data_IF_668257082561
#
_entry.id   IF_668257082561
#
_cell.length_a   1.000
_cell.length_b   1.000
_cell.length_c   1.000
_cell.angle_alpha   90.00
_cell.angle_beta   90.00
_cell.angle_gamma   90.00
#
_symmetry.space_group_name_H-M   'P 1'
#
loop_
_entity.id
_entity.type
_entity.pdbx_description
1 polymer ?
#
# COMPACT_ATOMS: atom_id res chain seq x y z
N UNK A 1 -6.78 21.45 -3.29
CA UNK A 1 -6.04 20.90 -2.23
C UNK A 1 -5.93 19.10 -2.47
N UNK A 2 -6.75 18.36 -2.35
CA UNK A 2 -6.21 16.59 -2.20
C UNK A 2 -6.43 16.37 -3.67
N UNK A 3 -7.03 17.34 -4.81
CA UNK A 3 -6.70 16.81 -6.39
C UNK A 3 -5.61 17.60 -6.83
N UNK A 4 -5.33 18.56 -6.05
CA UNK A 4 -3.34 19.12 -6.46
C UNK A 4 -2.26 18.36 -5.81
N UNK A 5 -3.07 17.50 -4.10
CA UNK A 5 -1.90 16.79 -4.03
C UNK A 5 -2.15 15.49 -4.37
N UNK A 6 -3.09 14.91 -5.50
CA UNK A 6 -3.21 13.92 -5.95
C UNK A 6 -2.39 13.96 -7.16
N UNK A 7 -2.26 14.90 -7.94
CA UNK A 7 -1.68 15.23 -9.34
C UNK A 7 0.04 15.47 -8.75
N UNK A 8 0.30 15.82 -7.71
CA UNK A 8 1.82 16.17 -7.37
C UNK A 8 2.27 15.29 -6.65
N UNK A 9 1.42 14.11 -5.80
CA UNK A 9 2.26 13.13 -5.28
C UNK A 9 2.45 12.35 -6.05
N UNK A 10 1.16 12.18 -7.73
CA UNK A 10 1.37 11.34 -8.96
C UNK A 10 3.03 11.70 -9.00
N UNK A 11 3.45 12.43 -9.68
CA UNK A 11 4.63 13.13 -10.52
C UNK A 11 5.69 13.01 -9.22
N UNK A 12 5.43 12.95 -7.85
CA UNK A 12 6.66 13.19 -7.33
C UNK A 12 7.22 11.60 -6.85
N UNK A 13 5.80 10.54 -6.76
CA UNK A 13 5.78 9.30 -6.65
C UNK A 13 6.33 8.53 -7.97
N UNK A 14 5.89 8.92 -9.31
CA UNK A 14 7.18 8.24 -10.29
C UNK A 14 8.10 8.65 -10.50
N UNK A 15 9.14 9.83 -9.70
CA UNK A 15 10.07 10.04 -9.69
C UNK A 15 10.92 9.09 -8.49
N UNK A 16 10.15 8.97 -7.35
CA UNK A 16 10.71 8.09 -6.45
C UNK A 16 10.63 6.61 -7.02
N UNK A 17 9.76 5.90 -7.60
CA UNK A 17 9.96 4.89 -8.47
C UNK A 17 11.03 4.56 -9.42
N UNK A 18 11.43 5.78 -10.58
CA UNK A 18 12.04 5.85 -11.41
C UNK A 18 13.02 6.44 -11.32
N UNK A 19 13.50 6.87 -10.35
CA UNK A 19 14.97 7.24 -9.61
C UNK A 19 15.86 6.39 -9.21
N UNK A 20 17.39 5.97 -9.98
CA UNK A 20 18.05 5.32 -8.91
C UNK A 20 18.69 6.10 -7.85
N UNK A 21 18.63 4.60 -6.62
CA UNK A 21 19.22 5.07 -5.11
C UNK A 21 19.24 6.21 -5.02
N UNK A 22 20.86 7.03 -5.76
CA UNK A 22 22.15 7.33 -5.69
C UNK A 22 21.29 8.98 -5.97
N UNK A 23 20.49 8.89 -6.76
CA UNK A 23 19.80 10.24 -6.84
C UNK A 23 18.60 11.51 -5.80
N UNK A 24 17.96 10.06 -5.35
CA UNK A 24 17.51 10.26 -4.08
C UNK A 24 17.50 11.35 -2.89
N UNK A 25 18.40 12.12 -3.03
CA UNK A 25 19.11 13.46 -2.16
C UNK A 25 17.59 14.66 -1.89
N UNK A 26 17.65 15.00 -1.04
CA UNK A 26 16.46 16.15 -0.46
C UNK A 26 15.85 16.98 -0.74
N UNK A 27 15.55 17.40 -1.93
CA UNK A 27 14.84 18.18 -2.42
C UNK A 27 13.76 17.51 -3.29
N UNK A 28 13.59 16.25 -3.39
CA UNK A 28 12.82 15.51 -3.73
C UNK A 28 11.38 15.53 -2.38
N UNK A 29 12.23 15.39 -1.73
CA UNK A 29 11.08 15.22 0.09
C UNK A 29 10.63 16.15 0.09
N UNK A 30 11.00 17.47 -0.10
CA UNK A 30 10.43 19.06 0.40
C UNK A 30 9.48 19.13 -0.40
N UNK A 31 8.98 18.53 -1.77
CA UNK A 31 7.77 18.46 -2.57
C UNK A 31 6.91 17.59 -2.34
N UNK A 32 7.30 16.35 -1.33
CA UNK A 32 5.89 15.43 -1.33
C UNK A 32 5.64 16.17 0.19
N UNK A 33 6.14 17.54 1.18
CA UNK A 33 5.91 17.54 2.65
C UNK A 33 5.93 18.95 2.32
N UNK A 34 5.76 19.64 1.64
CA UNK A 34 5.71 21.56 1.90
C UNK A 34 4.38 21.56 0.85
N UNK A 35 3.24 22.31 1.33
CA UNK A 35 2.07 23.20 0.45
C UNK A 35 2.76 24.34 -0.16
N UNK A 36 4.24 24.13 -0.72
CA UNK A 36 5.38 25.30 -1.05
C UNK A 36 4.88 25.27 -2.19
N UNK A 37 4.07 26.22 -3.00
CA UNK A 37 4.01 26.21 -4.73
C UNK A 37 5.49 26.88 -5.04
N UNK A 38 6.04 25.78 -5.93
CA UNK A 38 7.27 26.14 -6.93
C UNK A 38 6.81 25.70 -8.02
N UNK A 39 7.06 26.97 -8.57
CA UNK A 39 6.61 27.08 -10.39
C UNK A 39 6.98 25.81 -11.15
N UNK A 40 6.40 25.25 -12.26
CA UNK A 40 6.45 23.71 -13.04
C UNK A 40 7.75 24.41 -13.88
N UNK A 41 8.80 24.11 -14.23
CA UNK A 41 9.60 23.87 -15.30
C UNK A 41 8.90 23.63 -16.17
N UNK A 42 9.07 24.39 -17.50
CA UNK A 42 8.49 23.91 -18.22
C UNK A 42 9.28 22.99 -19.43
N UNK A 43 8.98 21.80 -19.87
CA UNK A 43 9.28 20.87 -20.82
C UNK A 43 9.87 19.93 -20.32
N UNK A 44 9.17 18.73 -19.54
CA UNK A 44 9.59 17.66 -19.12
C UNK A 44 9.42 16.64 -20.33
N UNK A 45 10.79 16.60 -21.02
CA UNK A 45 11.03 15.36 -21.99
C UNK A 45 11.03 13.86 -21.61
N UNK A 46 10.86 12.90 -21.62
CA UNK A 46 11.08 11.23 -21.03
C UNK A 46 12.40 11.29 -21.18
N UNK A 47 13.07 11.26 -19.58
CA UNK A 47 14.46 10.83 -19.77
C UNK A 47 14.36 9.45 -19.67
N UNK A 48 15.35 8.79 -20.55
CA UNK A 48 16.08 7.46 -21.24
C UNK A 48 16.06 7.27 -19.79
N UNK A 49 15.63 5.67 -19.25
CA UNK A 49 15.88 5.25 -18.35
C UNK A 49 16.75 4.20 -18.12
N UNK A 50 17.77 3.98 -17.06
CA UNK A 50 18.97 3.59 -17.28
C UNK A 50 19.03 2.28 -16.84
N UNK A 51 19.22 1.22 -17.61
CA UNK A 51 18.87 -0.65 -17.71
C UNK A 51 20.03 -1.08 -16.33
N UNK A 52 19.17 -0.76 -14.96
CA UNK A 52 19.57 -1.43 -14.03
C UNK A 52 19.04 -2.97 -14.31
N UNK A 53 20.47 -3.95 -14.29
CA UNK A 53 20.05 -4.98 -14.89
C UNK A 53 20.35 -6.11 -13.75
N UNK A 54 20.05 -5.73 -12.43
CA UNK A 54 20.17 -6.69 -11.40
C UNK A 54 18.60 -7.15 -10.68
N UNK A 55 18.62 -8.19 -10.44
CA UNK A 55 17.56 -8.57 -9.52
C UNK A 55 17.19 -8.13 -8.27
N UNK A 56 16.53 -6.96 -7.83
CA UNK A 56 16.82 -6.80 -6.40
C UNK A 56 15.46 -6.77 -5.81
N UNK A 57 15.80 -8.26 -5.14
CA UNK A 57 14.83 -8.55 -4.46
C UNK A 57 15.14 -8.39 -3.01
N UNK A 58 15.75 -6.93 -2.64
CA UNK A 58 16.29 -6.27 -1.60
C UNK A 58 14.86 -5.33 -1.21
N UNK A 59 14.40 -5.55 0.05
CA UNK A 59 13.86 -4.00 0.85
C UNK A 59 15.15 -3.38 1.12
N UNK A 60 15.00 -2.16 0.58
CA UNK A 60 15.78 -0.61 0.89
C UNK A 60 14.95 0.54 1.66
N UNK A 61 15.94 0.04 3.01
CA UNK A 61 15.05 1.41 3.88
C UNK A 61 15.76 2.48 3.75
N UNK A 62 15.32 3.63 3.34
CA UNK A 62 15.89 4.89 2.91
C UNK A 62 15.13 6.21 4.07
N UNK A 63 16.37 6.23 4.71
CA UNK A 63 15.88 7.90 5.80
C UNK A 63 15.51 8.59 5.55
N UNK A 64 14.30 9.31 6.13
CA UNK A 64 13.71 10.43 5.84
C UNK A 64 14.20 11.83 6.67
N UNK A 65 15.31 12.51 6.86
CA UNK A 65 15.71 13.32 7.34
C UNK A 65 16.44 13.10 7.98
N UNK A 66 16.27 14.07 9.69
CA UNK A 66 16.68 13.41 11.27
C UNK A 66 15.76 12.41 11.38
N UNK A 67 16.98 11.35 11.93
CA UNK A 67 16.86 10.00 13.51
C UNK A 67 15.30 9.92 13.68
N UNK A 68 14.01 10.32 13.40
CA UNK A 68 12.75 10.41 14.29
C UNK A 68 11.63 9.69 13.18
N UNK A 69 11.99 9.55 12.23
CA UNK A 69 10.70 8.93 11.34
C UNK A 69 10.56 7.75 10.74
N UNK A 70 9.80 7.38 10.02
CA UNK A 70 9.13 6.28 9.58
C UNK A 70 10.34 5.82 8.39
N UNK A 71 11.20 5.06 8.16
CA UNK A 71 11.87 4.47 6.42
C UNK A 71 10.58 4.59 5.27
N UNK A 72 10.96 4.97 4.24
CA UNK A 72 10.30 4.64 3.09
C UNK A 72 11.40 3.51 2.92
N UNK A 73 10.13 2.02 2.35
CA UNK A 73 10.53 0.71 2.44
C UNK A 73 10.13 0.99 1.05
N UNK A 74 11.22 0.83 0.12
CA UNK A 74 10.77 0.24 -0.86
C UNK A 74 11.47 -1.17 -1.53
N UNK A 75 10.72 -2.04 -2.28
CA UNK A 75 10.83 -3.69 -2.42
C UNK A 75 10.30 -3.61 -4.05
N UNK A 76 11.45 -4.35 -4.75
CA UNK A 76 11.05 -5.02 -5.58
C UNK A 76 10.95 -6.22 -5.94
N UNK A 77 10.48 -7.01 -7.04
CA UNK A 77 10.33 -8.43 -7.09
C UNK A 77 9.79 -8.35 -8.71
N UNK A 78 10.84 -9.51 -9.61
CA UNK A 78 10.49 -9.93 -10.89
C UNK A 78 9.28 -10.93 -10.79
N UNK A 79 8.26 -11.30 -11.68
CA UNK A 79 7.01 -12.04 -11.55
C UNK A 79 7.50 -12.63 -12.67
N UNK A 80 7.97 -13.63 -13.71
CA UNK A 80 8.52 -14.21 -14.43
C UNK A 80 7.40 -14.79 -15.40
N UNK A 81 6.08 -14.96 -14.67
CA UNK A 81 4.96 -16.19 -14.81
C UNK A 81 3.55 -15.49 -14.52
N UNK A 82 3.50 -14.33 -14.83
CA UNK A 82 2.49 -13.75 -14.50
C UNK A 82 2.42 -12.51 -15.07
N UNK A 83 1.33 -12.22 -15.93
CA UNK A 83 1.56 -10.89 -16.78
C UNK A 83 1.11 -9.64 -15.85
N UNK A 84 1.69 -8.64 -15.98
CA UNK A 84 1.33 -7.45 -15.63
C UNK A 84 -0.59 -6.86 -15.27
N UNK A 85 -1.49 -7.40 -16.09
CA UNK A 85 -2.89 -7.57 -15.96
C UNK A 85 -3.57 -8.21 -14.91
N UNK A 86 -2.82 -9.54 -14.67
CA UNK A 86 -3.43 -10.51 -13.37
C UNK A 86 -2.90 -9.72 -12.28
N UNK A 87 -1.76 -8.93 -11.60
CA UNK A 87 -0.70 -8.48 -11.05
C UNK A 87 -1.90 -7.31 -10.89
N UNK A 88 -2.20 -6.39 -11.30
CA UNK A 88 -3.24 -5.00 -11.43
C UNK A 88 -4.38 -5.46 -10.56
N UNK A 89 -4.96 -6.73 -11.09
CA UNK A 89 -6.06 -7.30 -10.81
C UNK A 89 -6.12 -7.71 -8.87
N UNK A 90 -4.79 -8.58 -9.12
CA UNK A 90 -4.83 -8.88 -7.71
C UNK A 90 -5.33 -8.07 -6.26
N UNK A 91 -4.07 -6.72 -7.11
CA UNK A 91 -4.22 -5.34 -6.21
C UNK A 91 -5.64 -4.53 -6.14
N UNK A 92 -6.65 -4.68 -6.90
CA UNK A 92 -7.79 -4.15 -6.46
C UNK A 92 -8.66 -4.92 -6.00
N UNK A 93 -8.69 -6.38 -6.46
CA UNK A 93 -9.71 -7.29 -5.53
C UNK A 93 -9.67 -7.49 -4.02
N UNK A 94 -10.63 -6.51 -3.89
CA UNK A 94 -10.75 -6.50 -1.91
C UNK A 94 -11.39 -7.79 -1.83
N UNK A 95 -12.55 -8.45 -2.85
CA UNK A 95 -12.66 -9.86 -2.20
C UNK A 95 -11.55 -11.08 -1.93
N UNK A 96 -10.47 -10.93 -3.27
CA UNK A 96 -9.76 -12.05 -3.03
C UNK A 96 -9.33 -11.91 -1.90
N UNK A 97 -8.51 -10.19 -1.74
CA UNK A 97 -7.43 -10.29 -0.73
C UNK A 97 -7.55 -11.03 0.60
N UNK A 98 -8.71 -11.82 0.98
CA UNK A 98 -9.26 -11.94 2.19
C UNK A 98 -8.53 -13.90 1.90
N UNK A 99 -8.51 -14.24 0.41
CA UNK A 99 -8.35 -15.38 0.22
C UNK A 99 -6.88 -15.83 0.74
N UNK A 100 -5.57 -14.99 0.54
CA UNK A 100 -4.43 -14.87 0.42
C UNK A 100 -3.57 -14.05 1.92
N UNK A 101 -4.26 -13.06 2.24
CA UNK A 101 -4.06 -12.38 3.53
C UNK A 101 -4.25 -12.60 4.50
N UNK A 102 -3.85 -13.91 5.38
CA UNK A 102 -4.10 -14.62 6.61
C UNK A 102 -4.50 -13.32 8.07
N UNK A 103 -3.32 -11.83 7.54
CA UNK A 103 -3.64 -11.10 8.45
C UNK A 103 -5.12 -10.52 8.72
N UNK A 104 -5.88 -10.17 7.04
CA UNK A 104 -7.02 -9.60 6.90
C UNK A 104 -7.89 -9.97 8.41
N UNK A 105 -8.96 -9.02 8.54
CA UNK A 105 -10.06 -8.98 9.86
C UNK A 105 -10.98 -8.21 9.05
N UNK A 106 -10.44 -7.39 8.39
CA UNK A 106 -12.18 -6.46 7.43
C UNK A 106 -10.90 -5.91 6.28
N UNK A 107 -11.69 -5.67 5.05
CA UNK A 107 -11.13 -4.68 4.22
C UNK A 107 -12.76 -5.23 2.80
N UNK A 108 -12.77 -3.45 2.29
CA UNK A 108 -13.87 -2.98 1.98
C UNK A 108 -13.57 -1.50 1.44
N UNK A 109 -14.02 -1.40 0.39
CA UNK A 109 -14.32 -0.10 -0.51
C UNK A 109 -15.32 0.56 0.23
N UNK A 110 -15.21 1.63 0.31
CA UNK A 110 -16.21 2.81 1.55
C UNK A 110 -17.14 3.61 0.21
N UNK A 111 -16.68 4.33 -0.64
CA UNK A 111 -16.96 5.05 -1.63
C UNK A 111 -16.16 5.29 -2.56
N UNK A 112 -16.73 5.94 -3.91
CA UNK A 112 -15.99 6.51 -5.05
C UNK A 112 -15.64 7.62 -4.56
N UNK A 113 -14.58 8.11 -4.97
CA UNK A 113 -14.12 9.84 -5.49
C UNK A 113 -14.05 10.13 -6.33
N UNK A 114 -13.56 9.41 -7.68
CA UNK A 114 -13.49 9.19 -8.94
C UNK A 114 -13.62 8.29 -9.85
N UNK A 115 -13.74 8.27 -11.19
CA UNK A 115 -13.76 6.66 -12.02
C UNK A 115 -12.59 5.82 -11.51
N UNK A 116 -11.11 6.63 -10.99
CA UNK A 116 -9.79 5.52 -10.83
C UNK A 116 -9.61 5.76 -9.31
N UNK A 117 -10.01 6.46 -8.67
CA UNK A 117 -10.03 7.21 -7.57
C UNK A 117 -11.20 6.45 -6.36
N UNK A 118 -10.97 5.56 -5.27
CA UNK A 118 -12.00 5.38 -3.91
C UNK A 118 -11.33 5.40 -2.43
N UNK A 119 -12.29 5.71 -1.77
CA UNK A 119 -11.58 5.43 -0.28
C UNK A 119 -11.87 4.08 0.34
N UNK A 120 -11.27 3.41 0.81
CA UNK A 120 -11.56 2.36 1.17
C UNK A 120 -10.81 1.97 2.84
N UNK A 121 -11.73 1.23 3.64
CA UNK A 121 -10.99 0.40 4.95
C UNK A 121 -10.13 -0.59 4.64
N UNK A 122 -9.05 -0.89 5.57
CA UNK A 122 -8.62 -2.24 5.92
C UNK A 122 -8.27 -1.85 7.53
N UNK A 123 -8.56 -3.40 7.94
CA UNK A 123 -7.81 -4.09 8.94
C UNK A 123 -7.24 -4.83 9.02
N UNK A 124 -6.36 -5.44 9.93
CA UNK A 124 -5.18 -6.51 10.12
C UNK A 124 -4.48 -7.02 12.01
N UNK A 125 -4.47 -8.18 11.33
CA UNK A 125 -4.17 -8.80 12.58
C UNK A 125 -2.53 -8.35 13.37
N UNK A 126 -2.00 -8.04 14.18
CA UNK A 126 -1.00 -7.92 14.77
C UNK A 126 -0.04 -9.19 15.30
N UNK A 127 0.68 -9.81 15.31
CA UNK A 127 1.50 -10.28 16.45
C UNK A 127 1.40 -10.11 17.71
N UNK A 128 0.38 -10.72 18.52
CA UNK A 128 0.79 -10.58 20.28
C UNK A 128 1.69 -10.48 20.75
N UNK A 129 2.40 -9.32 21.63
CA UNK A 129 1.19 -8.38 22.65
C UNK A 129 0.31 -7.47 22.02
N UNK A 130 0.88 -7.37 20.68
CA UNK A 130 0.33 -5.42 20.23
C UNK A 130 -1.41 -5.86 19.86
N UNK A 131 -2.03 -4.87 19.33
CA UNK A 131 -3.25 -4.55 18.99
C UNK A 131 -3.13 -4.25 17.58
N UNK A 132 -4.10 -4.82 17.52
CA UNK A 132 -4.52 -4.86 15.85
C UNK A 132 -4.48 -3.41 15.25
N UNK A 133 -4.26 -3.39 14.11
CA UNK A 133 -4.59 -1.97 13.60
C UNK A 133 -4.96 -1.87 12.27
N UNK A 134 -6.03 -0.42 12.34
CA UNK A 134 -6.70 -0.36 10.73
C UNK A 134 -5.90 0.53 10.24
N UNK A 135 -6.48 1.25 9.11
CA UNK A 135 -5.95 2.41 8.14
C UNK A 135 -7.89 2.53 7.04
N UNK A 136 -7.92 3.83 6.79
CA UNK A 136 -8.69 4.15 5.94
C UNK A 136 -7.66 5.16 5.13
N UNK A 137 -7.91 4.72 3.82
CA UNK A 137 -7.25 5.24 2.58
C UNK A 137 -8.13 6.33 1.88
N UNK A 138 -7.13 6.84 0.98
CA UNK A 138 -7.66 7.70 -0.59
C UNK A 138 -7.31 6.76 -1.55
N UNK A 139 -7.64 5.87 -2.20
CA UNK A 139 -6.46 5.15 -3.12
C UNK A 139 -6.55 5.46 -4.54
N UNK A 140 -5.76 5.54 -5.61
CA UNK A 140 -6.05 6.29 -6.80
C UNK A 140 -4.74 5.01 -7.85
N UNK A 141 -5.50 4.77 -8.93
CA UNK A 141 -4.91 4.35 -9.89
C UNK A 141 -4.91 4.97 -11.50
N UNK A 142 -4.05 4.65 -12.02
CA UNK A 142 -3.48 4.82 -13.65
C UNK A 142 -3.25 3.87 -14.17
N UNK A 143 -3.16 3.64 -15.54
CA UNK A 143 -2.89 2.79 -16.58
C UNK A 143 -2.04 3.74 -17.79
N UNK A 144 -1.01 3.26 -18.13
CA UNK A 144 -0.25 3.44 -19.27
C UNK A 144 0.43 2.66 -19.78
N UNK A 145 1.26 3.30 -21.38
CA UNK A 145 1.79 2.17 -22.16
C UNK A 145 2.89 1.04 -21.01
N UNK A 146 2.30 0.12 -20.91
CA UNK A 146 3.40 -0.54 -20.23
C UNK A 146 3.68 -0.51 -18.74
N UNK A 147 2.96 0.42 -18.28
CA UNK A 147 3.06 -0.03 -17.05
C UNK A 147 1.63 0.24 -16.02
N UNK A 148 1.39 -0.05 -14.67
CA UNK A 148 -0.26 -0.21 -14.05
C UNK A 148 0.75 0.71 -12.44
N UNK A 149 0.26 2.02 -12.34
CA UNK A 149 0.46 2.66 -10.53
C UNK A 149 -0.73 2.61 -10.23
N UNK A 150 -0.85 2.17 -8.53
CA UNK A 150 -1.51 2.35 -7.60
C UNK A 150 -0.77 2.92 -6.49
N UNK A 151 -1.50 4.46 -6.44
CA UNK A 151 -1.02 4.85 -4.97
C UNK A 151 -2.03 4.97 -3.67
N UNK A 152 -1.95 5.29 -2.46
CA UNK A 152 -2.87 5.56 -1.61
C UNK A 152 -1.83 6.02 -0.33
N UNK A 153 -2.71 6.68 0.46
CA UNK A 153 -2.45 7.65 1.71
C UNK A 153 -3.57 7.85 2.61
N UNK A 154 -3.35 7.72 3.93
CA UNK A 154 -4.17 7.78 4.92
C UNK A 154 -5.31 9.06 5.03
N UNK A 155 -6.35 8.99 4.94
CA UNK A 155 -6.98 10.24 5.18
C UNK A 155 -8.32 9.42 6.35
N UNK A 156 -8.93 10.94 6.32
CA UNK A 156 -10.40 11.02 7.86
C UNK A 156 -11.10 10.73 6.97
N UNK A 157 -12.39 9.59 7.30
CA UNK A 157 -13.55 9.81 6.67
C UNK A 157 -14.38 9.87 7.77
N UNK A 158 -15.66 10.52 8.46
CA UNK A 158 -16.22 11.24 9.38
C UNK A 158 -16.93 9.83 9.72
N UNK A 159 -17.48 8.82 8.92
CA UNK A 159 -17.81 7.93 9.13
C UNK A 159 -16.99 6.55 9.76
N UNK A 160 -15.94 6.82 10.01
CA UNK A 160 -14.54 6.14 10.21
C UNK A 160 -13.76 6.46 11.28
N UNK A 161 -14.29 6.75 12.37
CA UNK A 161 -13.29 7.03 13.31
C UNK A 161 -12.21 6.15 14.14
N UNK A 162 -11.38 6.29 14.46
CA UNK A 162 -10.16 5.60 14.95
C UNK A 162 -11.44 4.79 16.51
N UNK A 163 -10.95 3.50 16.63
CA UNK A 163 -11.77 2.29 16.78
C UNK A 163 -10.97 2.57 18.64
N UNK A 164 -11.45 1.81 19.35
CA UNK A 164 -10.84 1.31 20.22
C UNK A 164 -9.94 0.36 20.92
N UNK A 165 -10.45 -0.56 20.15
CA UNK A 165 -10.32 -2.00 20.13
C UNK A 165 -8.99 -2.47 18.77
N UNK A 166 -8.95 -0.71 18.15
CA UNK A 166 -7.46 -1.25 17.40
C UNK A 166 -6.89 0.20 17.10
N UNK A 167 -5.52 0.03 16.62
CA UNK A 167 -4.46 1.23 16.60
C UNK A 167 -4.43 1.45 15.00
N UNK A 168 -5.01 2.77 14.93
CA UNK A 168 -4.97 3.67 13.35
C UNK A 168 -3.92 3.79 13.32
N UNK A 169 -3.27 3.07 12.35
CA UNK A 169 -1.89 3.39 11.75
C UNK A 169 -2.15 4.48 10.54
N UNK A 170 -0.86 4.85 9.73
CA UNK A 170 -0.89 6.03 9.19
C UNK A 170 0.29 5.64 7.95
N UNK A 171 -0.91 5.44 6.89
CA UNK A 171 0.23 5.60 5.98
C UNK A 171 0.22 7.35 5.03
N UNK A 172 1.60 7.14 5.55
CA UNK A 172 2.30 8.40 4.52
C UNK A 172 1.79 8.22 3.25
N UNK A 173 2.86 7.44 2.81
CA UNK A 173 2.53 7.30 1.47
C UNK A 173 2.25 5.32 1.06
N UNK A 174 1.96 5.34 0.36
CA UNK A 174 1.93 3.59 -0.46
C UNK A 174 1.61 3.32 -1.37
N UNK A 175 2.51 2.06 -2.38
CA UNK A 175 1.82 2.41 -3.62
C UNK A 175 2.26 0.84 -4.15
N UNK A 176 1.83 0.95 -5.60
CA UNK A 176 2.54 -0.36 -6.22
C UNK A 176 2.90 0.09 -7.69
N UNK A 177 3.87 -0.15 -8.46
CA UNK A 177 4.17 -0.09 -9.98
C UNK A 177 4.13 -1.59 -10.60
N UNK A 178 3.44 -1.60 -11.09
CA UNK A 178 3.51 -3.24 -12.30
C UNK A 178 3.99 -3.02 -13.58
N UNK A 179 5.22 -3.23 -13.88
CA UNK A 179 5.80 -2.86 -14.83
C UNK A 179 5.77 -4.17 -15.86
N UNK A 180 5.08 -4.13 -17.15
CA UNK A 180 5.08 -5.21 -18.33
C UNK A 180 6.48 -5.41 -18.67
N UNK A 181 6.91 -6.75 -18.26
CA UNK A 181 8.24 -7.26 -18.97
C UNK A 181 7.95 -8.09 -20.16
N UNK A 182 7.06 -8.80 -20.39
CA UNK A 182 6.72 -9.28 -21.70
C UNK A 182 5.21 -9.65 -21.66
N UNK A 183 4.50 -10.99 -22.38
CA UNK A 183 2.99 -11.25 -22.37
C UNK A 183 2.84 -12.08 -21.14
N UNK A 184 3.72 -12.35 -20.62
CA UNK A 184 3.46 -13.38 -19.36
C UNK A 184 4.26 -12.97 -18.12
N UNK A 185 5.24 -12.06 -18.64
CA UNK A 185 6.06 -11.65 -17.33
C UNK A 185 5.62 -10.03 -16.99
N UNK A 186 6.08 -9.67 -15.36
CA UNK A 186 6.27 -8.41 -15.02
C UNK A 186 7.00 -8.24 -14.16
N UNK A 187 7.67 -6.56 -13.52
CA UNK A 187 8.00 -6.90 -12.74
C UNK A 187 7.06 -5.86 -11.25
N UNK A 188 6.98 -5.84 -10.37
CA UNK A 188 6.27 -5.77 -9.29
C UNK A 188 7.62 -4.54 -8.29
N UNK A 189 7.30 -3.20 -8.24
CA UNK A 189 7.79 -2.19 -7.37
C UNK A 189 6.60 -1.71 -6.35
N UNK A 190 6.90 -1.99 -4.85
CA UNK A 190 6.26 -1.87 -3.91
C UNK A 190 7.02 -0.50 -2.76
N UNK A 191 6.36 0.45 -2.86
CA UNK A 191 7.00 1.50 -2.02
C UNK A 191 5.80 1.74 -0.84
N UNK A 192 6.28 1.46 0.52
CA UNK A 192 5.87 2.21 1.62
C UNK A 192 6.38 3.07 2.46
N UNK A 193 5.93 4.05 3.12
CA UNK A 193 5.87 4.96 4.24
C UNK A 193 4.90 4.64 5.37
N UNK A 194 4.61 3.79 6.22
CA UNK A 194 3.92 3.84 7.07
C UNK A 194 4.20 4.05 8.79
N UNK A 195 3.26 4.66 9.49
CA UNK A 195 3.72 5.02 10.87
C UNK A 195 2.52 3.84 11.48
N UNK A 196 2.98 2.87 11.91
CA UNK A 196 1.92 1.92 12.33
C UNK A 196 1.20 2.48 13.57
N UNK A 197 1.89 3.53 14.49
CA UNK A 197 1.46 4.33 15.45
C UNK A 197 1.75 2.99 16.48
N UNK A 198 1.04 3.38 18.36
CA UNK A 198 1.53 2.22 19.14
C UNK A 198 2.97 2.98 19.88
N UNK A 199 3.46 2.23 20.81
CA UNK A 199 4.44 2.15 21.38
C UNK A 199 5.78 1.55 20.98
N UNK A 200 5.36 1.42 19.53
CA UNK A 200 6.75 0.17 18.62
C UNK A 200 7.57 1.06 18.84
N UNK A 201 8.93 1.12 19.21
CA UNK A 201 9.97 1.96 19.33
C UNK A 201 10.34 2.03 17.43
N UNK A 202 10.62 3.19 16.62
CA UNK A 202 10.72 3.63 15.22
C UNK A 202 11.56 2.30 14.55
N UNK A 203 12.56 1.92 15.40
CA UNK A 203 13.87 1.21 14.71
C UNK A 203 13.50 -0.16 14.68
N UNK A 204 12.61 -0.55 15.89
CA UNK A 204 11.99 -2.14 15.31
C UNK A 204 10.85 -2.24 14.18
N UNK A 205 10.23 -1.13 14.40
CA UNK A 205 9.23 -1.07 12.74
C UNK A 205 10.02 -0.95 11.27
N UNK A 206 10.89 -0.40 11.44
CA UNK A 206 11.90 -0.31 10.16
C UNK A 206 12.64 -1.55 10.07
N UNK A 207 13.05 -2.09 10.82
CA UNK A 207 13.73 -3.53 10.96
C UNK A 207 12.36 -4.33 10.53
N UNK A 208 11.53 -4.66 11.11
CA UNK A 208 10.75 -5.84 11.05
C UNK A 208 9.88 -4.94 9.44
N UNK A 209 9.94 -4.45 9.14
CA UNK A 209 9.19 -3.74 7.53
C UNK A 209 10.29 -4.03 6.49
N UNK A 210 11.45 -4.78 7.06
CA UNK A 210 12.18 -5.34 5.70
C UNK A 210 12.60 -6.44 5.63
N UNK A 211 11.63 -7.19 6.28
CA UNK A 211 11.33 -8.66 6.57
C UNK A 211 10.06 -8.95 5.93
N UNK A 212 9.45 -8.60 6.78
CA UNK A 212 7.70 -8.71 6.31
C UNK A 212 7.21 -8.42 5.16
N UNK A 213 7.51 -7.28 4.50
CA UNK A 213 7.38 -6.62 2.59
C UNK A 213 7.65 -7.65 2.08
N UNK A 214 9.44 -7.82 1.90
CA UNK A 214 9.37 -9.31 0.86
C UNK A 214 8.37 -10.58 1.31
N UNK A 215 8.12 -11.00 2.49
CA UNK A 215 7.30 -12.01 2.53
C UNK A 215 5.80 -11.89 2.23
N UNK A 216 5.62 -10.60 2.62
CA UNK A 216 4.30 -10.04 1.77
C UNK A 216 3.87 -10.18 -0.10
N UNK A 217 4.85 -10.06 -0.35
CA UNK A 217 5.09 -9.79 -1.74
C UNK A 217 5.33 -11.20 -2.65
N UNK A 218 5.95 -12.17 -1.86
CA UNK A 218 5.79 -13.66 -2.13
C UNK A 218 4.77 -14.08 -2.02
N UNK A 219 3.74 -13.66 -0.75
CA UNK A 219 2.71 -14.44 -0.88
C UNK A 219 1.26 -13.42 -1.98
N UNK A 220 1.74 -12.57 -2.38
CA UNK A 220 1.16 -11.85 -3.66
C UNK A 220 1.14 -12.25 -4.70
N UNK A 221 2.76 -12.68 -4.98
CA UNK A 221 2.91 -13.38 -6.25
C UNK A 221 2.13 -14.77 -6.40
N UNK A 222 2.12 -15.61 -5.72
CA UNK A 222 1.42 -16.92 -5.14
C UNK A 222 -0.11 -16.87 -5.50
N UNK A 223 -0.55 -16.01 -4.71
CA UNK A 223 -2.00 -15.24 -5.10
C UNK A 223 -2.21 -15.11 -6.44
N UNK A 224 -1.13 -14.28 -7.14
CA UNK A 224 -1.40 -14.01 -8.31
C UNK A 224 -1.19 -14.84 -9.58
N UNK A 225 -1.05 -16.11 -9.28
CA UNK A 225 -0.57 -17.54 -10.03
C UNK A 225 -2.08 -17.89 -9.42
N UNK A 226 -2.78 -18.19 -8.84
CA UNK A 226 -3.86 -18.82 -8.13
C UNK A 226 -5.00 -17.74 -8.51
N UNK A 227 -4.94 -16.25 -9.54
CA UNK A 227 -6.34 -15.36 -8.96
C UNK A 227 -6.92 -16.27 -10.55
N UNK A 228 -6.60 -16.38 -11.28
CA UNK A 228 -7.28 -17.10 -12.67
C UNK A 228 -8.52 -17.76 -12.71
N UNK A 229 -7.91 -18.49 -11.87
CA UNK A 229 -8.49 -20.41 -11.53
C UNK A 229 -9.80 -19.56 -10.38
N UNK A 230 -9.82 -18.74 -9.18
CA UNK A 230 -10.35 -18.34 -8.18
C UNK A 230 -11.70 -17.52 -9.17
N UNK A 231 -10.74 -16.05 -9.96
CA UNK A 231 -11.91 -15.32 -10.67
C UNK A 231 -13.04 -16.39 -11.87
N UNK A 232 -12.68 -17.29 -12.03
CA UNK A 232 -13.64 -18.01 -12.78
C UNK A 232 -14.84 -18.05 -12.06
N UNK A 233 -14.56 -18.45 -10.71
CA UNK A 233 -15.50 -18.99 -10.19
C UNK A 233 -16.15 -17.84 -9.04
N UNK A 234 -15.85 -16.72 -9.19
CA UNK A 234 -16.17 -15.22 -8.46
C UNK A 234 -16.51 -13.99 -9.06
N UNK A 235 -17.01 -14.14 -10.51
CA UNK A 235 -17.48 -13.48 -11.66
C UNK A 235 -16.64 -12.88 -12.29
N UNK A 236 -16.32 -14.02 -13.13
CA UNK A 236 -14.95 -13.18 -14.44
C UNK A 236 -15.06 -12.39 -14.91
N UNK A 237 -16.11 -11.05 -14.60
CA UNK A 237 -16.76 -10.05 -15.74
C UNK A 237 -16.45 -9.12 -14.70
N UNK A 238 -16.46 -9.15 -13.54
CA UNK A 238 -16.69 -7.91 -12.37
C UNK A 238 -15.35 -7.66 -12.28
N UNK A 239 -14.96 -6.35 -12.66
CA UNK A 239 -14.14 -6.10 -12.66
C UNK A 239 -14.08 -4.29 -12.38
N UNK A 240 -14.56 -3.77 -11.43
CA UNK A 240 -14.79 -2.68 -11.27
C UNK A 240 -14.02 -1.20 -11.63
N UNK A 241 -12.66 -1.66 -11.70
CA UNK A 241 -11.29 -1.05 -11.32
C UNK A 241 -10.79 -1.16 -12.69
N UNK A 242 -11.72 -1.54 -14.06
CA UNK A 242 -11.13 -1.75 -15.37
C UNK A 242 -12.24 -0.88 -15.76
N UNK A 243 -13.46 -1.31 -15.05
CA UNK A 243 -15.19 -0.88 -16.00
C UNK A 243 -15.53 -0.35 -15.20
N UNK A 244 -15.37 1.02 -14.92
CA UNK A 244 -16.12 1.94 -13.92
C UNK A 244 -17.73 1.89 -13.84
N UNK A 245 -18.22 1.66 -14.73
CA UNK A 245 -19.64 1.35 -14.66
C UNK A 245 -20.27 0.32 -14.43
N UNK A 246 -19.26 -0.53 -14.00
CA UNK A 246 -19.84 -1.80 -12.92
C UNK A 246 -19.35 -1.51 -11.36
N UNK A 247 -19.07 -0.24 -10.90
CA UNK A 247 -19.14 -0.29 -9.52
C UNK A 247 -20.57 0.54 -9.39
N UNK A 248 -21.31 -0.69 -7.87
CA UNK A 248 -21.91 0.26 -7.43
C UNK A 248 -22.11 1.34 -5.92
N UNK A 249 -21.03 1.13 -5.97
CA UNK A 249 -20.40 2.11 -4.62
C UNK A 249 -20.63 4.15 -4.51
N UNK A 250 -21.03 4.19 -3.18
CA UNK A 250 -21.54 5.72 -3.31
C UNK A 250 -20.64 6.43 -3.96
N UNK A 251 -21.08 7.80 -4.50
CA UNK A 251 -19.80 8.87 -4.45
C UNK A 251 -19.93 9.74 -3.57
N UNK A 252 -18.72 9.77 -3.17
CA UNK A 252 -18.22 10.96 -2.49
C UNK A 252 -17.23 12.04 -2.48
N UNK A 253 -17.46 13.26 -1.63
CA UNK A 253 -17.14 14.44 -2.02
C UNK A 253 -15.71 14.44 -1.83
N UNK A 254 -15.01 14.71 -2.31
CA UNK A 254 -13.35 14.73 -2.00
C UNK A 254 -13.57 15.77 -0.82
N UNK A 255 -14.04 16.89 -0.26
CA UNK A 255 -14.17 17.47 0.60
C UNK A 255 -14.67 17.56 1.82
N UNK A 256 -15.73 15.99 1.67
CA UNK A 256 -15.79 15.47 2.93
C UNK A 256 -14.93 14.62 3.75
N UNK A 257 -13.42 14.37 3.35
CA UNK A 257 -12.39 14.01 3.68
C UNK A 257 -11.65 14.99 3.87
N UNK A 258 -10.70 14.40 5.04
CA UNK A 258 -9.64 15.27 5.58
C UNK A 258 -8.16 14.42 5.33
N UNK A 259 -6.97 15.22 5.44
CA UNK A 259 -5.61 14.44 5.62
C UNK A 259 -5.34 13.97 6.82
N UNK A 260 -5.14 12.33 7.01
CA UNK A 260 -4.78 11.91 8.14
C UNK A 260 -3.42 12.34 8.38
N UNK A 261 -3.13 13.22 9.39
CA UNK A 261 -1.62 13.54 9.76
C UNK A 261 -1.31 12.54 10.98
N UNK A 262 -0.35 12.21 10.94
CA UNK A 262 0.41 10.60 11.86
C UNK A 262 0.60 11.25 13.12
N UNK A 263 0.51 13.16 13.33
CA UNK A 263 0.71 13.78 14.57
C UNK A 263 -0.26 14.23 15.68
N UNK A 264 -1.38 13.93 14.53
CA UNK A 264 -2.88 14.40 14.92
C UNK A 264 -3.40 13.37 15.81
N UNK A 265 -2.97 12.01 15.72
CA UNK A 265 -3.54 10.79 16.49
C UNK A 265 -2.99 10.64 18.04
N UNK A 266 -3.95 10.16 18.46
CA UNK A 266 -3.28 9.99 19.88
C UNK A 266 -2.00 8.63 19.94
N UNK A 267 -0.85 8.78 21.06
CA UNK A 267 0.16 7.84 20.77
C UNK A 267 -0.72 6.70 22.00
N UNK A 268 -1.12 5.23 21.36
CA UNK A 268 -1.60 3.97 21.93
C UNK A 268 -0.67 4.00 23.14
N UNK A 269 0.22 4.00 23.89
CA UNK A 269 0.75 3.21 24.88
C UNK A 269 0.55 1.63 24.59
N UNK A 270 1.30 0.55 24.22
CA UNK A 270 1.55 -0.84 24.45
C UNK A 270 2.52 -1.11 24.85
N UNK A 271 3.84 -0.67 25.66
CA UNK A 271 5.11 -1.15 26.00
C UNK A 271 4.59 -1.82 27.31
N UNK A 272 3.27 -1.66 27.68
CA UNK A 272 3.15 -2.26 29.05
C UNK A 272 2.42 -3.86 28.90
N UNK A 273 2.10 -4.12 27.60
CA UNK A 273 1.19 -5.92 26.87
C UNK A 273 2.15 -6.66 27.46
N UNK A 274 1.66 -7.52 28.50
CA UNK A 274 2.29 -8.86 28.75
C UNK A 274 1.93 -10.15 27.47
N UNK A 275 3.15 -10.71 27.46
CA UNK A 275 3.31 -12.06 26.59
C UNK A 275 1.72 -12.74 26.63
N UNK A 276 0.47 -12.70 26.22
CA UNK A 276 -0.15 -13.74 26.28
C UNK A 276 0.20 -15.37 26.14
N UNK A 277 -0.19 -16.03 27.15
CA UNK A 277 0.38 -17.59 26.93
C UNK A 277 -0.53 -17.68 25.76
N UNK A 278 0.14 -18.89 24.93
CA UNK A 278 -1.10 -19.11 24.19
C UNK A 278 -2.21 -20.40 24.50
N UNK A 279 -3.16 -20.37 25.03
CA UNK A 279 -3.82 -21.35 25.21
C UNK A 279 -3.67 -22.01 24.15
N UNK A 280 -2.71 -23.40 24.07
CA UNK A 280 -3.18 -24.53 23.26
C UNK A 280 -4.64 -25.02 23.10
N UNK A 281 -4.88 -24.97 21.84
CA UNK A 281 -6.37 -26.24 21.51
C UNK A 281 -5.84 -27.35 21.32
N UNK A 282 -5.91 -28.24 22.91
CA UNK A 282 -5.70 -29.44 22.41
C UNK A 282 -6.69 -29.87 21.90
N UNK A 283 -6.18 -30.69 20.36
CA UNK A 283 -7.09 -32.12 19.67
C UNK A 283 -6.70 -33.35 20.14
N UNK A 284 -6.82 -33.23 21.44
CA UNK A 284 -7.10 -35.02 22.00
C UNK A 284 -7.46 -36.22 20.45
N UNK A 285 -6.69 -36.61 19.73
CA UNK A 285 -6.56 -37.46 19.06
C UNK A 285 -7.02 -38.44 19.82
N UNK A 286 -8.11 -39.41 20.14
CA UNK A 286 -8.19 -40.84 20.57
C UNK A 286 -8.69 -41.80 19.72
N UNK A 287 -7.53 -42.78 19.65
CA UNK A 287 -7.64 -44.14 18.98
C UNK A 287 -9.16 -44.02 18.28
N UNK A 288 -8.97 -44.60 16.84
CA UNK A 288 -9.03 -46.08 16.46
C UNK A 288 -8.84 -46.24 14.86
#
# INVERSE_FOLDING_TARGET
MLVELFRNFYCGFLCLFLSPPSVCSRSQEVCLLTERRTKQPDGCKPFPVPFLSRPVSRCQGMPVGRSTRCWVCRCRIDIPDVPAGTVYDVLHDSEYRREWDANVIDSHDIARVAANANVGYYAWRCPKPLKNRDVVTLRAWQVEDGYHTIINFSVKHPKYPPRKDLVRAVALLMGYLVRSTGPSSCSLTYLAQVDPKGSLPKWVVNKVSQYLVPQMLKKLHKACVQYPAWKQQHGVNVKPWLYPEQNTLPMLALAELALQHAASLENIDESGLAEAKDEGSDHGGAEN
#
